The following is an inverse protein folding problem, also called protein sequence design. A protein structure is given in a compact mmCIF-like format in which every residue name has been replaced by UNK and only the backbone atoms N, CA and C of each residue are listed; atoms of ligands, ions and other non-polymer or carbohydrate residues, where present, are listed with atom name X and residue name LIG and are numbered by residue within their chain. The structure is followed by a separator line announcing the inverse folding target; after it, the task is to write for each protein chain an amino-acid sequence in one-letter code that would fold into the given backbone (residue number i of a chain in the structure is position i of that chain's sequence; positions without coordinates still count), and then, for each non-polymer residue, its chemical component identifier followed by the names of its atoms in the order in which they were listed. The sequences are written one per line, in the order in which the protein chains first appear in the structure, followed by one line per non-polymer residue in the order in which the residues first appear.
data_IF_563814673136
#
_entry.id   IF_563814673136
#
_cell.length_a   1.000
_cell.length_b   1.000
_cell.length_c   1.000
_cell.angle_alpha   90.00
_cell.angle_beta   90.00
_cell.angle_gamma   90.00
#
_symmetry.space_group_name_H-M   'P 1'
#
loop_
_entity.id
_entity.type
_entity.pdbx_description
1 polymer ?
#
# COMPACT_ATOMS: atom_id res chain seq x y z
N UNK A 1 -28.30 -53.76 -5.03
CA UNK A 1 -29.89 -53.39 -3.99
C UNK A 1 -29.79 -52.09 -4.43
N UNK A 2 -30.65 -51.32 -4.78
CA UNK A 2 -30.67 -49.92 -4.55
C UNK A 2 -31.30 -49.17 -2.99
N UNK A 3 -30.45 -48.76 -2.56
CA UNK A 3 -31.07 -47.93 -0.72
C UNK A 3 -32.14 -47.13 -0.92
N UNK A 4 -33.46 -47.24 -0.23
CA UNK A 4 -34.04 -46.08 0.38
C UNK A 4 -34.41 -45.73 1.58
N UNK A 5 -33.74 -44.27 1.28
CA UNK A 5 -33.41 -43.47 2.84
C UNK A 5 -34.73 -42.32 3.37
N UNK A 6 -35.54 -42.82 4.50
CA UNK A 6 -36.58 -42.27 4.70
C UNK A 6 -35.91 -41.28 5.81
N UNK A 7 -36.45 -39.91 5.49
CA UNK A 7 -35.66 -38.79 6.88
C UNK A 7 -36.67 -38.88 7.81
N UNK A 8 -35.82 -39.03 9.29
CA UNK A 8 -36.43 -38.79 10.56
C UNK A 8 -35.99 -37.67 10.96
N UNK A 9 -36.86 -36.89 11.35
CA UNK A 9 -36.16 -35.92 12.09
C UNK A 9 -35.67 -36.42 14.26
N UNK A 10 -34.31 -35.89 14.44
CA UNK A 10 -33.79 -35.72 16.05
C UNK A 10 -34.58 -35.20 16.49
N UNK A 11 -35.14 -35.46 17.54
CA UNK A 11 -35.57 -34.73 18.85
C UNK A 11 -34.40 -33.97 19.76
N UNK A 12 -33.20 -34.67 19.16
CA UNK A 12 -31.76 -34.01 20.67
C UNK A 12 -30.73 -34.23 19.42
N UNK A 13 -30.16 -33.42 19.53
CA UNK A 13 -28.77 -33.81 18.99
C UNK A 13 -27.43 -33.19 19.64
N UNK A 14 -26.58 -34.25 20.10
CA UNK A 14 -25.22 -34.56 20.62
C UNK A 14 -24.62 -34.47 19.57
N UNK A 15 -23.38 -33.25 19.72
CA UNK A 15 -22.78 -32.61 18.46
C UNK A 15 -21.31 -31.98 19.23
N UNK A 16 -20.29 -32.04 18.50
CA UNK A 16 -19.27 -31.69 18.42
C UNK A 16 -18.63 -31.34 17.22
N UNK A 17 -18.40 -29.63 17.09
CA UNK A 17 -17.72 -29.42 15.53
C UNK A 17 -16.23 -30.20 14.99
N UNK A 18 -15.65 -30.34 16.27
CA UNK A 18 -14.25 -31.09 16.24
C UNK A 18 -14.25 -32.91 15.58
N UNK A 19 -15.48 -33.42 15.08
CA UNK A 19 -15.86 -34.59 15.30
C UNK A 19 -15.84 -34.83 13.61
N UNK A 20 -16.87 -33.57 13.13
CA UNK A 20 -17.30 -33.59 11.62
C UNK A 20 -16.29 -32.72 10.88
N UNK A 21 -14.90 -32.16 11.49
CA UNK A 21 -13.94 -32.34 10.26
C UNK A 21 -12.87 -32.42 10.46
N UNK A 22 -12.77 -33.17 8.78
CA UNK A 22 -11.72 -33.77 9.18
C UNK A 22 -10.55 -33.54 9.29
N UNK A 23 -9.22 -34.04 9.86
CA UNK A 23 -7.96 -33.82 9.92
C UNK A 23 -7.26 -33.57 8.95
N UNK A 24 -7.28 -34.08 7.55
CA UNK A 24 -6.33 -33.56 6.50
C UNK A 24 -7.43 -32.07 6.08
N UNK A 25 -8.81 -31.78 6.69
CA UNK A 25 -8.78 -30.21 6.45
C UNK A 25 -8.00 -28.96 6.51
N UNK A 26 -8.24 -28.40 5.50
CA UNK A 26 -7.12 -27.32 5.40
C UNK A 26 -7.12 -26.68 7.51
N UNK A 27 -8.23 -25.34 6.66
CA UNK A 27 -8.52 -24.37 8.27
C UNK A 27 -8.40 -25.42 9.30
N UNK A 28 -8.33 -26.81 9.72
CA UNK A 28 -8.02 -27.10 10.68
C UNK A 28 -6.42 -27.87 11.35
N UNK A 29 -5.71 -28.15 10.01
CA UNK A 29 -4.46 -27.79 9.45
C UNK A 29 -4.13 -26.56 10.33
N UNK A 30 -4.28 -25.16 9.62
CA UNK A 30 -4.35 -24.10 9.85
C UNK A 30 -4.24 -23.45 11.12
N UNK A 31 -5.28 -23.60 12.09
CA UNK A 31 -5.77 -23.97 13.37
C UNK A 31 -4.91 -24.27 14.20
N UNK A 32 -4.10 -25.59 14.05
CA UNK A 32 -2.62 -26.22 14.62
C UNK A 32 -1.80 -26.01 14.42
N UNK A 33 -1.37 -24.85 12.99
CA UNK A 33 -0.19 -24.73 12.97
C UNK A 33 0.13 -23.02 13.02
N UNK A 34 -0.72 -22.47 13.16
CA UNK A 34 -0.98 -21.15 13.57
C UNK A 34 -0.95 -20.75 15.04
N UNK A 35 -0.13 -20.56 15.86
CA UNK A 35 -0.36 -19.38 17.30
C UNK A 35 -0.62 -18.42 16.95
N UNK A 36 -1.67 -17.33 17.48
CA UNK A 36 -2.10 -16.58 17.40
C UNK A 36 -2.10 -15.60 18.57
N UNK A 37 -1.74 -16.28 19.62
CA UNK A 37 -2.29 -16.20 20.88
C UNK A 37 -1.42 -14.78 21.65
N UNK A 38 0.34 -14.43 21.16
CA UNK A 38 0.57 -13.13 21.56
C UNK A 38 -0.13 -11.94 21.03
N UNK A 39 -1.07 -12.11 20.16
CA UNK A 39 -1.74 -10.87 19.37
C UNK A 39 -2.93 -10.50 20.50
N UNK A 40 -3.13 -10.65 21.72
CA UNK A 40 -3.75 -10.30 22.80
C UNK A 40 -2.92 -9.44 23.84
N UNK A 41 -1.32 -9.78 23.33
CA UNK A 41 -0.60 -8.61 24.63
C UNK A 41 -0.31 -7.46 23.60
N UNK A 42 -0.35 -7.44 22.25
CA UNK A 42 0.09 -6.32 21.77
C UNK A 42 -0.87 -5.57 21.47
N UNK A 43 -2.40 -5.43 21.39
CA UNK A 43 -3.35 -5.25 21.22
C UNK A 43 -4.17 -4.74 22.52
N UNK A 44 -3.65 -5.12 23.63
CA UNK A 44 -4.33 -4.98 24.73
C UNK A 44 -4.08 -3.67 25.26
N UNK A 45 -3.34 -2.78 25.17
CA UNK A 45 -4.07 -0.80 25.40
C UNK A 45 -4.54 -0.32 24.06
N UNK A 46 -5.08 -1.01 23.13
CA UNK A 46 -6.35 -0.33 22.09
C UNK A 46 -7.23 -0.76 22.60
N UNK A 47 -7.72 -1.94 23.95
CA UNK A 47 -9.54 -2.24 23.90
C UNK A 47 -9.43 -1.68 25.49
N UNK A 48 -10.56 -0.58 25.57
CA UNK A 48 -10.93 -0.57 26.82
C UNK A 48 -11.18 -1.41 27.96
N UNK A 49 -11.24 -1.40 29.21
CA UNK A 49 -11.12 -1.78 30.50
C UNK A 49 -13.19 -2.14 30.51
N UNK A 50 -13.63 -0.98 30.25
CA UNK A 50 -15.13 -0.97 30.50
C UNK A 50 -16.09 -1.11 29.47
N UNK A 51 -17.58 -1.40 29.49
CA UNK A 51 -18.48 -1.17 28.51
C UNK A 51 -18.33 -2.98 27.65
N UNK A 52 -19.26 -2.93 26.66
CA UNK A 52 -19.29 -4.09 26.07
C UNK A 52 -17.82 -4.49 25.56
N UNK A 53 -17.55 -6.43 25.28
CA UNK A 53 -16.62 -6.64 24.93
C UNK A 53 -16.54 -6.36 23.43
N UNK A 54 -15.47 -6.07 22.84
CA UNK A 54 -14.94 -5.59 21.25
C UNK A 54 -14.80 -7.27 21.04
N UNK A 55 -14.65 -7.56 19.60
CA UNK A 55 -14.31 -8.87 18.80
C UNK A 55 -12.43 -9.53 19.29
N UNK A 56 -12.97 -10.15 19.64
CA UNK A 56 -11.35 -11.01 20.12
C UNK A 56 -10.58 -10.63 18.83
N UNK A 57 -9.30 -10.02 19.49
CA UNK A 57 -8.08 -9.63 18.46
C UNK A 57 -7.69 -11.03 17.48
N UNK A 58 -7.55 -12.01 18.05
CA UNK A 58 -7.23 -13.62 16.87
C UNK A 58 -8.17 -13.68 16.23
N UNK A 59 -9.83 -13.62 16.89
CA UNK A 59 -10.74 -14.03 15.65
C UNK A 59 -10.72 -13.09 14.81
N UNK A 60 -10.42 -11.61 14.76
CA UNK A 60 -10.33 -10.56 13.97
C UNK A 60 -9.51 -11.07 12.47
N UNK A 61 -8.01 -11.42 13.04
CA UNK A 61 -6.90 -11.45 12.51
C UNK A 61 -6.88 -12.87 11.41
N UNK A 62 -7.72 -13.83 12.02
CA UNK A 62 -8.45 -15.12 11.52
C UNK A 62 -9.39 -14.79 10.39
N UNK A 63 -10.04 -14.01 10.77
CA UNK A 63 -11.70 -13.90 9.54
C UNK A 63 -10.81 -12.80 8.57
N UNK A 64 -9.70 -12.12 8.87
CA UNK A 64 -8.95 -11.60 7.51
C UNK A 64 -8.28 -12.58 6.72
N UNK A 65 -7.71 -13.58 7.47
CA UNK A 65 -7.10 -14.47 6.66
C UNK A 65 -8.24 -15.14 5.98
N UNK A 66 -9.19 -15.63 6.47
CA UNK A 66 -10.54 -16.55 5.73
C UNK A 66 -10.99 -15.03 4.32
N UNK A 67 -10.68 -14.18 4.63
CA UNK A 67 -11.49 -13.13 3.45
C UNK A 67 -9.94 -13.70 2.51
N UNK A 68 -8.91 -13.20 2.75
CA UNK A 68 -7.97 -13.55 1.35
C UNK A 68 -7.90 -14.86 0.81
N UNK A 69 -7.73 -15.99 1.75
CA UNK A 69 -7.92 -17.44 0.96
C UNK A 69 -9.11 -17.71 0.75
N UNK A 70 -10.18 -17.24 0.62
CA UNK A 70 -11.25 -17.26 -0.34
C UNK A 70 -11.71 -16.33 -0.70
N UNK A 71 -10.77 -15.38 -1.17
CA UNK A 71 -11.16 -14.36 -1.76
C UNK A 71 -12.60 -13.68 -1.56
N UNK A 72 -12.95 -13.49 -0.86
CA UNK A 72 -13.98 -12.55 -0.23
C UNK A 72 -13.51 -11.04 0.11
N UNK A 73 -14.06 -9.82 -0.32
CA UNK A 73 -13.25 -8.61 -0.11
C UNK A 73 -14.81 -7.78 0.74
N UNK A 74 -16.00 -8.67 1.06
CA UNK A 74 -16.72 -7.66 1.73
C UNK A 74 -17.17 -8.27 3.41
N UNK A 75 -16.87 -7.48 4.43
CA UNK A 75 -16.94 -8.03 5.46
C UNK A 75 -18.60 -8.60 5.95
N UNK A 76 -19.39 -7.96 4.96
CA UNK A 76 -20.89 -8.46 4.91
C UNK A 76 -20.48 -9.76 4.16
N UNK A 77 -20.61 -9.99 3.16
CA UNK A 77 -20.20 -11.63 2.48
C UNK A 77 -18.80 -12.80 3.08
N UNK A 78 -17.96 -12.08 4.00
CA UNK A 78 -17.03 -12.72 4.50
C UNK A 78 -17.99 -13.33 6.05
N UNK A 79 -18.95 -12.62 6.82
CA UNK A 79 -19.67 -12.96 7.88
C UNK A 79 -20.70 -13.97 7.51
N UNK A 80 -21.34 -13.69 6.55
CA UNK A 80 -22.34 -14.88 5.80
C UNK A 80 -21.76 -16.13 5.18
N UNK A 81 -20.46 -15.92 4.79
CA UNK A 81 -19.56 -17.03 4.14
C UNK A 81 -19.29 -18.04 5.27
N UNK A 82 -18.78 -17.27 6.49
CA UNK A 82 -17.93 -18.26 7.63
C UNK A 82 -19.13 -18.79 8.12
N UNK A 83 -20.44 -18.31 8.51
CA UNK A 83 -21.65 -18.69 9.02
C UNK A 83 -22.19 -19.90 8.72
N UNK A 84 -22.12 -20.14 7.37
CA UNK A 84 -22.21 -21.31 6.36
C UNK A 84 -21.34 -22.70 6.71
N UNK A 85 -19.87 -22.02 7.24
CA UNK A 85 -19.09 -23.16 6.88
C UNK A 85 -18.41 -23.71 8.13
N UNK A 86 -18.73 -24.58 8.55
CA UNK A 86 -18.89 -25.55 9.41
C UNK A 86 -16.49 -25.34 9.96
N UNK A 87 -15.93 -25.92 8.86
CA UNK A 87 -14.41 -26.16 9.02
C UNK A 87 -13.83 -24.59 9.24
N UNK A 88 -14.59 -23.37 8.83
CA UNK A 88 -14.50 -22.00 9.17
C UNK A 88 -14.42 -21.39 10.37
N UNK A 89 -16.16 -22.05 10.99
CA UNK A 89 -16.21 -22.02 12.36
C UNK A 89 -15.53 -22.04 13.32
N UNK A 90 -15.28 -23.55 13.19
CA UNK A 90 -14.07 -24.22 13.91
C UNK A 90 -12.72 -23.66 14.29
N UNK A 91 -12.14 -23.21 12.54
CA UNK A 91 -11.06 -22.17 12.87
C UNK A 91 -11.00 -21.03 13.52
N UNK A 92 -12.00 -20.42 13.39
CA UNK A 92 -12.21 -19.14 14.30
C UNK A 92 -12.25 -19.08 15.57
N UNK A 93 -13.75 -20.81 15.99
CA UNK A 93 -13.36 -20.78 17.34
C UNK A 93 -15.16 -20.89 17.43
N UNK A 94 -15.50 -20.64 17.29
CA UNK A 94 -17.04 -20.44 16.90
C UNK A 94 -17.94 -21.60 16.96
N UNK A 95 -19.23 -22.04 17.33
CA UNK A 95 -19.37 -23.22 17.25
C UNK A 95 -21.10 -22.43 16.55
N UNK A 96 -21.76 -23.91 15.90
CA UNK A 96 -22.86 -23.64 14.93
C UNK A 96 -23.98 -22.55 15.70
N UNK A 97 -24.51 -22.48 16.80
CA UNK A 97 -25.29 -21.77 17.49
C UNK A 97 -24.80 -20.58 17.92
N UNK A 98 -23.80 -20.17 18.03
CA UNK A 98 -23.14 -19.08 18.20
C UNK A 98 -22.86 -18.25 17.12
N UNK A 99 -23.00 -16.73 17.82
CA UNK A 99 -23.18 -15.21 16.65
C UNK A 99 -21.99 -15.15 16.75
N UNK A 100 -21.58 -14.57 14.86
CA UNK A 100 -20.73 -14.24 14.68
C UNK A 100 -20.39 -12.46 14.72
N UNK A 101 -19.31 -12.31 15.16
CA UNK A 101 -19.48 -10.55 15.21
C UNK A 101 -20.01 -9.59 13.68
N UNK A 102 -20.58 -8.60 13.59
CA UNK A 102 -21.34 -7.73 13.04
C UNK A 102 -20.22 -7.56 12.12
N UNK A 103 -20.28 -7.37 10.69
CA UNK A 103 -19.37 -6.62 9.36
C UNK A 103 -19.09 -5.43 9.93
N UNK A 104 -19.60 -4.43 10.55
CA UNK A 104 -19.15 -3.30 11.00
C UNK A 104 -18.12 -3.06 12.37
N UNK A 105 -18.56 -4.17 12.94
CA UNK A 105 -17.06 -4.47 14.22
C UNK A 105 -15.96 -4.75 13.16
N UNK A 106 -16.25 -5.92 12.05
CA UNK A 106 -14.75 -5.94 11.58
C UNK A 106 -14.35 -4.82 11.05
N UNK A 107 -14.69 -4.29 10.37
CA UNK A 107 -14.09 -2.58 9.99
C UNK A 107 -13.79 -1.62 10.49
N UNK A 108 -14.15 -1.64 11.64
CA UNK A 108 -13.58 -1.26 12.54
C UNK A 108 -12.27 -1.35 13.56
N UNK A 109 -12.62 -2.32 13.75
CA UNK A 109 -11.49 -3.23 14.37
C UNK A 109 -10.28 -2.73 13.07
N UNK A 110 -9.97 -3.55 11.75
CA UNK A 110 -9.42 -3.27 11.38
C UNK A 110 -8.84 -1.77 10.94
N UNK A 111 -9.66 -0.37 11.31
CA UNK A 111 -9.38 0.78 11.58
C UNK A 111 -8.39 0.96 12.46
N UNK A 112 -8.76 0.43 13.86
CA UNK A 112 -8.19 0.48 15.02
C UNK A 112 -7.04 0.53 15.61
N UNK A 113 -6.21 -1.03 14.55
CA UNK A 113 -4.84 -1.80 14.66
C UNK A 113 -4.06 -0.78 13.87
N UNK A 114 -2.87 -0.41 14.21
CA UNK A 114 -1.83 0.00 13.42
C UNK A 114 -0.83 -0.83 13.10
N UNK A 115 -0.15 -0.35 11.79
CA UNK A 115 0.59 -1.04 10.88
C UNK A 115 1.67 -1.75 11.71
N UNK A 116 2.50 -1.20 12.76
CA UNK A 116 3.25 -2.33 13.96
C UNK A 116 2.48 -3.34 14.14
N UNK A 117 1.19 -3.59 14.19
CA UNK A 117 0.80 -4.84 14.60
C UNK A 117 0.55 -6.03 13.81
N UNK A 118 0.06 -5.28 12.42
CA UNK A 118 0.24 -6.23 11.38
C UNK A 118 1.68 -6.77 10.70
N UNK A 119 2.66 -6.13 11.03
CA UNK A 119 3.49 -5.86 10.89
C UNK A 119 4.84 -6.82 11.85
N UNK A 120 4.07 -6.40 13.06
CA UNK A 120 4.53 -8.04 14.05
C UNK A 120 4.30 -9.21 14.10
N UNK A 121 2.69 -9.34 13.35
CA UNK A 121 2.09 -11.13 12.68
C UNK A 121 2.99 -10.99 11.69
N UNK A 122 2.91 -10.27 10.93
CA UNK A 122 4.20 -11.05 9.52
C UNK A 122 5.16 -11.31 10.14
N UNK A 123 5.68 -10.63 10.56
CA UNK A 123 7.47 -11.35 11.52
C UNK A 123 7.43 -12.62 12.07
N UNK A 124 6.26 -12.98 12.67
CA UNK A 124 6.16 -14.00 13.53
C UNK A 124 5.78 -15.30 12.40
N UNK A 125 4.52 -14.74 11.03
CA UNK A 125 4.62 -16.05 10.55
C UNK A 125 5.68 -15.87 9.48
N UNK A 126 6.53 -15.15 9.44
CA UNK A 126 7.77 -15.78 8.33
C UNK A 126 8.82 -16.19 9.22
N UNK A 127 8.53 -15.94 11.09
CA UNK A 127 9.96 -16.87 11.55
C UNK A 127 9.35 -18.46 11.67
N UNK A 128 7.96 -18.79 11.44
CA UNK A 128 7.55 -20.08 11.17
C UNK A 128 7.96 -20.37 10.04
N UNK A 129 7.87 -19.75 8.91
CA UNK A 129 8.04 -20.77 7.94
C UNK A 129 9.95 -20.88 7.82
N UNK A 130 10.68 -19.68 8.42
CA UNK A 130 11.98 -19.64 8.78
C UNK A 130 12.20 -21.46 9.48
N UNK A 131 11.42 -21.86 10.59
CA UNK A 131 11.31 -22.98 11.17
C UNK A 131 10.97 -24.10 11.36
N UNK A 132 10.29 -23.73 9.68
CA UNK A 132 9.87 -25.21 8.84
C UNK A 132 10.64 -25.15 7.74
N UNK A 133 11.84 -24.49 8.01
CA UNK A 133 12.65 -25.14 6.67
C UNK A 133 12.71 -24.38 5.32
N UNK A 134 11.55 -23.38 5.17
CA UNK A 134 11.06 -22.76 3.96
C UNK A 134 11.99 -21.54 3.24
N UNK A 135 12.56 -21.16 3.75
CA UNK A 135 13.09 -19.95 3.82
C UNK A 135 14.82 -19.93 3.58
N UNK A 136 15.23 -19.93 2.82
CA UNK A 136 17.07 -20.01 2.28
C UNK A 136 17.67 -19.04 3.56
N UNK A 137 16.69 -17.47 2.56
CA UNK A 137 17.63 -16.20 3.19
C UNK A 137 18.69 -15.83 2.21
N UNK A 138 19.27 -16.60 1.24
CA UNK A 138 20.48 -16.16 0.59
C UNK A 138 19.96 -14.98 -0.68
N UNK A 139 19.23 -15.66 -1.51
CA UNK A 139 18.96 -14.89 -2.74
C UNK A 139 17.16 -14.61 -2.19
N UNK A 140 17.29 -13.30 -2.50
CA UNK A 140 15.92 -12.47 -2.47
C UNK A 140 15.27 -12.11 -3.69
N UNK A 141 14.32 -11.92 -4.57
CA UNK A 141 13.52 -11.39 -5.65
C UNK A 141 12.78 -10.44 -5.30
N UNK A 142 13.33 -8.80 -6.14
CA UNK A 142 12.08 -7.92 -6.17
C UNK A 142 11.46 -7.64 -7.17
N UNK A 143 10.11 -6.95 -6.85
CA UNK A 143 9.00 -6.85 -7.75
C UNK A 143 8.03 -6.02 -7.26
N UNK A 144 8.00 -4.78 -8.27
CA UNK A 144 6.83 -4.36 -7.89
C UNK A 144 5.30 -3.63 -8.76
N UNK A 145 4.14 -3.83 -8.39
CA UNK A 145 3.03 -3.91 -9.22
C UNK A 145 1.69 -2.94 -8.63
N UNK A 146 1.46 -1.66 -9.56
CA UNK A 146 0.64 -0.65 -9.14
C UNK A 146 -0.80 -1.50 -8.64
N UNK A 147 -1.20 -1.00 -7.66
CA UNK A 147 -2.43 -1.83 -7.25
C UNK A 147 -3.61 -0.32 -7.07
N UNK A 148 -4.34 -0.71 -7.82
CA UNK A 148 -5.82 0.28 -8.14
C UNK A 148 -6.18 0.81 -6.57
N UNK A 149 -6.04 1.70 -6.52
CA UNK A 149 -6.72 2.46 -5.19
C UNK A 149 -8.72 2.26 -4.91
N UNK A 150 -9.22 2.63 -3.65
CA UNK A 150 -10.56 2.54 -4.13
C UNK A 150 -10.85 4.18 -3.94
N UNK A 151 -10.39 4.87 -5.09
CA UNK A 151 -10.55 6.04 -5.20
C UNK A 151 -11.20 6.32 -6.71
N UNK A 152 -11.59 7.75 -7.03
CA UNK A 152 -12.42 7.81 -8.06
C UNK A 152 -11.65 9.04 -8.59
N UNK A 153 -11.45 8.95 -9.98
CA UNK A 153 -10.53 10.52 -10.37
C UNK A 153 -11.39 11.69 -10.59
N UNK A 154 -12.90 11.25 -10.47
CA UNK A 154 -13.68 12.56 -10.80
C UNK A 154 -13.63 13.07 -9.60
N UNK A 155 -13.46 12.35 -8.24
CA UNK A 155 -13.69 12.91 -6.86
C UNK A 155 -11.89 13.67 -6.85
N UNK A 156 -11.20 14.20 -7.43
CA UNK A 156 -10.20 14.92 -7.32
C UNK A 156 -10.24 16.08 -6.71
N UNK A 157 -9.93 16.51 -5.64
CA UNK A 157 -9.65 18.02 -5.25
C UNK A 157 -8.34 18.85 -5.18
N UNK A 158 -8.95 20.36 -5.77
CA UNK A 158 -7.26 21.05 -5.66
C UNK A 158 -6.79 20.83 -4.27
N UNK A 159 -5.02 20.77 -4.20
CA UNK A 159 -4.44 20.91 -2.64
C UNK A 159 -4.76 22.42 -2.80
N UNK A 160 -5.13 22.86 -1.83
CA UNK A 160 -4.91 24.26 -0.70
C UNK A 160 -4.38 24.19 0.39
N UNK A 161 -3.62 25.53 0.22
CA UNK A 161 -1.90 25.91 -0.03
C UNK A 161 -2.23 25.85 1.54
N UNK A 162 -1.59 25.83 2.68
CA UNK A 162 -1.71 25.57 4.24
C UNK A 162 -1.90 26.75 4.65
N UNK A 163 -1.52 28.07 4.13
CA UNK A 163 -1.94 29.60 4.96
C UNK A 163 -3.17 30.08 4.40
N UNK A 164 -3.77 30.43 4.63
CA UNK A 164 -5.13 31.19 3.71
C UNK A 164 -4.16 32.56 3.34
N UNK A 165 -4.53 32.83 2.05
CA UNK A 165 -4.44 33.71 1.20
C UNK A 165 -4.01 35.38 1.81
N UNK A 166 -5.17 35.27 2.69
CA UNK A 166 -5.41 36.75 3.31
C UNK A 166 -3.99 36.55 4.32
N UNK A 167 -3.51 35.14 5.42
CA UNK A 167 -2.56 35.17 6.31
C UNK A 167 -1.22 35.11 5.75
N UNK A 168 -1.00 34.72 4.38
CA UNK A 168 -0.13 35.22 3.71
C UNK A 168 0.44 36.76 3.30
N UNK A 169 -0.46 36.84 2.78
CA UNK A 169 -0.39 38.48 2.32
C UNK A 169 -0.22 39.53 3.89
N UNK A 170 -1.30 38.79 4.91
CA UNK A 170 -0.88 39.14 6.23
C UNK A 170 0.72 39.21 6.95
N UNK A 171 1.74 38.16 6.34
CA UNK A 171 2.68 38.03 6.81
C UNK A 171 3.96 38.22 6.52
N UNK A 172 3.55 38.81 5.04
CA UNK A 172 4.17 39.56 3.91
C UNK A 172 4.16 40.91 3.55
N UNK A 173 2.96 41.76 4.50
CA UNK A 173 3.27 42.86 4.52
C UNK A 173 3.42 43.13 5.73
N UNK A 174 3.59 42.31 6.74
CA UNK A 174 4.03 42.58 8.10
C UNK A 174 5.98 42.60 8.13
N UNK A 175 6.40 41.40 7.02
CA UNK A 175 7.37 41.64 6.90
C UNK A 175 8.19 42.54 5.92
N UNK A 176 7.25 43.50 4.74
CA UNK A 176 7.81 44.62 3.93
C UNK A 176 6.65 45.77 5.12
N UNK A 177 6.84 45.66 6.40
CA UNK A 177 6.77 46.88 6.96
C UNK A 177 8.31 47.23 7.02
N UNK A 178 8.50 48.35 5.80
CA UNK A 178 9.49 49.20 6.01
C UNK A 178 9.65 49.99 7.70
N UNK A 179 10.95 49.96 7.96
CA UNK A 179 11.65 51.09 9.03
C UNK A 179 10.49 52.57 8.93
N UNK A 180 10.27 53.01 9.76
CA UNK A 180 9.74 54.01 10.07
C UNK A 180 10.88 55.12 9.87
N UNK A 181 10.94 55.46 8.96
CA UNK A 181 11.79 56.76 8.51
C UNK A 181 11.14 57.78 8.89
N UNK A 182 11.02 58.98 9.21
CA UNK A 182 10.39 60.23 9.51
C UNK A 182 10.94 60.86 8.22
N UNK A 183 10.42 61.14 6.95
CA UNK A 183 10.90 61.99 6.27
C UNK A 183 9.53 62.75 5.95
N UNK A 184 10.10 64.25 6.19
CA UNK A 184 9.00 65.11 5.99
C UNK A 184 8.47 65.51 4.35
N UNK A 185 7.53 66.07 4.36
CA UNK A 185 6.75 65.66 2.77
C UNK A 185 6.87 66.78 1.94
N UNK A 186 7.56 65.80 0.75
CA UNK A 186 8.34 65.95 0.01
C UNK A 186 7.04 66.13 -1.02
N UNK A 187 6.42 67.32 -1.97
CA UNK A 187 5.43 67.53 -3.42
C UNK A 187 5.63 66.25 -3.86
N UNK A 188 4.31 65.94 -3.87
CA UNK A 188 3.75 64.65 -4.75
C UNK A 188 3.72 64.72 -6.23
N UNK A 189 5.34 63.74 -6.75
CA UNK A 189 5.44 63.79 -7.83
C UNK A 189 4.44 62.76 -8.27
N UNK A 190 3.92 63.11 -9.90
CA UNK A 190 2.91 61.82 -10.06
C UNK A 190 4.20 61.11 -10.85
N UNK A 191 4.37 59.62 -9.73
CA UNK A 191 5.58 58.87 -10.79
C UNK A 191 4.46 58.05 -11.67
N UNK A 192 4.68 58.71 -12.79
CA UNK A 192 3.68 58.21 -14.27
C UNK A 192 5.10 57.02 -14.56
N UNK A 193 4.51 55.75 -14.31
CA UNK A 193 5.62 54.86 -15.88
C UNK A 193 5.86 55.59 -17.01
N UNK A 194 6.88 55.08 -17.54
CA UNK A 194 7.07 55.53 -19.25
C UNK A 194 5.87 54.61 -19.84
N UNK A 195 5.25 55.36 -20.89
CA UNK A 195 4.38 54.82 -21.85
C UNK A 195 4.00 53.46 -22.40
N UNK A 196 5.43 53.56 -22.97
CA UNK A 196 6.21 51.72 -23.48
C UNK A 196 5.97 50.90 -22.42
N UNK A 197 6.76 51.04 -20.54
CA UNK A 197 6.34 50.37 -19.73
C UNK A 197 4.46 49.95 -19.53
N UNK A 198 3.46 51.10 -19.46
CA UNK A 198 1.75 51.27 -19.69
C UNK A 198 1.52 49.98 -20.63
N UNK A 199 2.06 50.54 -21.75
CA UNK A 199 1.48 49.79 -22.99
C UNK A 199 2.13 48.25 -23.19
N UNK A 200 3.54 48.11 -22.79
CA UNK A 200 3.72 46.43 -22.19
C UNK A 200 2.74 45.38 -21.59
N UNK A 201 2.94 46.46 -20.54
CA UNK A 201 1.91 45.88 -19.52
C UNK A 201 -0.17 45.93 -20.30
N UNK A 202 -0.20 46.77 -20.52
CA UNK A 202 -1.80 46.71 -21.18
C UNK A 202 -1.73 44.89 -22.15
N UNK A 203 -0.42 45.36 -22.74
CA UNK A 203 -0.57 44.12 -24.17
C UNK A 203 -0.43 42.51 -23.70
N UNK A 204 0.33 42.48 -22.19
CA UNK A 204 0.42 41.58 -21.70
C UNK A 204 -1.42 41.18 -21.01
N UNK A 205 -1.98 42.08 -20.19
CA UNK A 205 -2.92 42.02 -19.63
C UNK A 205 -4.32 41.61 -21.16
N UNK A 206 -4.05 42.33 -21.99
CA UNK A 206 -5.05 41.72 -23.14
C UNK A 206 -4.60 40.64 -24.09
N UNK A 207 -3.30 40.27 -23.39
CA UNK A 207 -2.80 39.09 -24.02
C UNK A 207 -3.26 37.46 -22.95
N UNK A 208 -3.40 37.66 -21.98
CA UNK A 208 -3.98 36.93 -21.06
C UNK A 208 -5.48 37.32 -20.92
N UNK A 209 -5.92 38.23 -21.26
CA UNK A 209 -7.98 38.23 -21.84
C UNK A 209 -8.37 37.75 -23.20
N UNK A 210 -7.27 37.48 -24.40
CA UNK A 210 -7.50 37.02 -25.06
C UNK A 210 -7.61 35.73 -25.48
N UNK A 211 -6.35 35.28 -24.95
CA UNK A 211 -5.56 33.87 -24.31
C UNK A 211 -6.43 33.32 -22.76
N UNK A 212 -7.33 33.30 -22.27
CA UNK A 212 -7.31 32.76 -20.86
C UNK A 212 -6.47 31.58 -21.07
N UNK A 213 -5.74 31.88 -19.90
CA UNK A 213 -5.06 30.29 -19.69
C UNK A 213 -5.93 29.17 -20.08
N UNK A 214 -5.92 28.68 -21.17
CA UNK A 214 -7.12 27.44 -21.74
C UNK A 214 -6.15 26.21 -20.91
N UNK A 215 -6.88 25.38 -19.63
CA UNK A 215 -6.48 24.37 -19.35
C UNK A 215 -5.07 23.93 -20.30
N UNK A 216 -4.23 23.69 -19.82
CA UNK A 216 -3.33 23.25 -20.92
C UNK A 216 -3.72 22.14 -21.73
N UNK A 217 -4.43 21.75 -22.78
CA UNK A 217 -5.25 20.19 -23.33
C UNK A 217 -6.53 20.26 -23.83
N UNK A 218 -7.32 21.38 -23.59
CA UNK A 218 -8.39 21.20 -23.50
C UNK A 218 -8.62 21.13 -25.82
N UNK A 219 -9.32 19.83 -26.54
CA UNK A 219 -9.69 20.30 -27.54
C UNK A 219 -11.26 19.52 -27.17
N UNK A 220 -11.22 19.06 -25.93
CA UNK A 220 -12.41 18.50 -25.26
C UNK A 220 -13.10 19.21 -24.05
N UNK A 221 -14.20 19.84 -23.70
CA UNK A 221 -15.09 20.39 -23.33
C UNK A 221 -14.52 19.61 -21.28
N UNK A 222 -14.55 18.95 -21.67
CA UNK A 222 -14.42 17.92 -20.19
C UNK A 222 -13.21 17.66 -19.78
N UNK A 223 -12.09 18.27 -21.01
CA UNK A 223 -10.60 18.12 -20.04
C UNK A 223 -9.87 18.44 -19.17
N UNK A 224 -9.97 17.84 -17.91
CA UNK A 224 -9.07 18.77 -17.02
C UNK A 224 -7.82 17.81 -17.01
N UNK A 225 -6.44 18.67 -16.52
CA UNK A 225 -4.89 18.51 -16.32
C UNK A 225 -5.35 18.11 -15.06
N UNK A 226 -5.24 16.75 -14.54
CA UNK A 226 -4.75 16.22 -13.18
C UNK A 226 -3.43 15.91 -12.73
N UNK A 227 -2.62 16.30 -11.76
CA UNK A 227 -1.14 15.80 -11.24
C UNK A 227 -1.33 15.80 -9.67
N UNK A 228 -0.21 14.85 -9.54
CA UNK A 228 -0.08 14.66 -8.12
C UNK A 228 0.25 15.82 -6.87
N UNK A 229 1.04 16.91 -8.10
CA UNK A 229 1.92 18.43 -7.30
C UNK A 229 -0.03 19.09 -7.22
N UNK A 230 -0.62 19.11 -8.07
CA UNK A 230 -2.34 20.06 -7.86
C UNK A 230 -3.25 19.55 -7.17
N UNK A 231 -3.43 18.08 -6.95
CA UNK A 231 -4.52 17.57 -6.55
C UNK A 231 -4.47 16.73 -5.35
N UNK A 232 -5.81 15.82 -4.88
CA UNK A 232 -5.27 14.89 -4.19
C UNK A 232 -6.81 14.59 -4.08
N UNK A 233 -6.79 12.98 -3.96
CA UNK A 233 -8.18 12.37 -3.38
C UNK A 233 -8.63 12.73 -2.03
N UNK A 234 -10.29 13.00 -1.53
CA UNK A 234 -10.13 13.41 -0.26
C UNK A 234 -11.17 12.58 0.55
N UNK A 235 -11.17 11.32 -0.31
CA UNK A 235 -11.57 10.11 0.29
C UNK A 235 -10.41 9.14 0.48
N UNK A 236 -9.06 9.23 -0.54
CA UNK A 236 -8.07 8.80 0.11
C UNK A 236 -6.66 9.20 -0.55
N UNK A 237 -6.43 10.22 0.72
CA UNK A 237 -5.04 11.04 0.55
C UNK A 237 -3.83 10.83 -0.35
N UNK A 238 -3.61 9.53 0.06
CA UNK A 238 -2.58 8.49 -0.31
C UNK A 238 -2.03 8.27 -1.79
N UNK A 239 -3.58 7.51 -2.41
CA UNK A 239 -4.03 7.23 -3.78
C UNK A 239 -2.97 8.52 -4.63
N UNK A 240 -1.95 7.66 -5.55
CA UNK A 240 -1.59 8.77 -6.47
C UNK A 240 -1.75 8.60 -7.53
N UNK A 241 -2.20 9.47 -9.00
CA UNK A 241 -2.43 9.33 -10.00
C UNK A 241 -0.97 8.82 -10.71
N UNK A 242 -0.79 7.52 -11.47
CA UNK A 242 -0.19 6.82 -11.88
C UNK A 242 -0.60 6.75 -13.33
N UNK A 243 0.22 6.60 -14.41
CA UNK A 243 0.06 5.86 -16.06
C UNK A 243 1.20 5.27 -16.34
N UNK A 244 0.37 3.83 -16.86
CA UNK A 244 0.83 2.89 -17.22
C UNK A 244 1.11 2.80 -18.75
N UNK A 245 2.32 2.43 -19.40
CA UNK A 245 2.15 2.55 -21.23
C UNK A 245 0.82 1.98 -21.65
N UNK A 246 0.13 2.49 -22.37
CA UNK A 246 -1.19 1.80 -23.44
C UNK A 246 -2.29 2.02 -22.45
N UNK A 247 -2.18 2.51 -20.88
CA UNK A 247 -3.50 2.04 -19.98
C UNK A 247 -4.14 3.45 -19.55
N UNK A 248 -5.02 3.89 -19.68
CA UNK A 248 -5.45 5.34 -19.08
C UNK A 248 -4.87 5.47 -17.11
N UNK A 249 -4.91 6.84 -17.42
CA UNK A 249 -4.76 7.39 -15.72
C UNK A 249 -5.77 6.96 -14.67
N UNK A 250 -5.13 5.96 -13.78
CA UNK A 250 -5.73 5.74 -12.66
C UNK A 250 -4.84 6.14 -11.18
N UNK A 251 -5.95 6.02 -10.14
CA UNK A 251 -5.21 6.48 -8.89
C UNK A 251 -4.60 5.15 -8.04
N UNK A 252 -3.80 5.15 -8.25
CA UNK A 252 -2.93 3.75 -7.51
C UNK A 252 -1.96 4.15 -6.55
N UNK A 253 -1.85 2.57 -5.68
CA UNK A 253 -0.23 2.78 -4.86
C UNK A 253 0.53 2.14 -5.60
N UNK A 254 1.80 2.45 -4.84
CA UNK A 254 2.52 0.90 -5.21
C UNK A 254 2.85 0.02 -4.34
N UNK A 255 2.97 -1.24 -4.67
CA UNK A 255 3.02 -2.54 -3.90
C UNK A 255 3.86 -3.00 -4.63
N UNK A 256 5.43 -2.62 -3.64
CA UNK A 256 6.53 -3.92 -3.63
C UNK A 256 6.84 -4.81 -2.53
N UNK A 257 7.36 -6.14 -3.30
CA UNK A 257 7.09 -7.34 -2.63
C UNK A 257 8.70 -8.12 -2.99
N UNK A 258 9.14 -8.41 -1.56
CA UNK A 258 10.55 -9.26 -1.63
C UNK A 258 10.02 -10.85 -1.31
N UNK A 259 10.28 -11.73 -2.42
CA UNK A 259 10.56 -12.78 -2.22
C UNK A 259 11.84 -13.92 -1.91
N UNK A 260 12.12 -14.63 -0.89
CA UNK A 260 12.62 -15.83 -0.84
C UNK A 260 12.73 -16.84 -2.10
N UNK A 261 13.89 -17.27 -2.76
CA UNK A 261 13.87 -18.09 -4.24
C UNK A 261 13.83 -19.05 -3.43
N UNK A 262 14.03 -19.61 -2.64
CA UNK A 262 13.79 -20.85 -1.97
C UNK A 262 12.72 -21.71 -2.40
N UNK A 263 11.37 -21.27 -1.74
CA UNK A 263 10.27 -21.77 -1.94
C UNK A 263 9.34 -21.15 -2.19
N UNK A 264 9.52 -19.51 -2.76
CA UNK A 264 8.90 -18.93 -2.23
C UNK A 264 8.32 -17.58 -1.63
N UNK A 265 8.75 -17.74 -0.52
CA UNK A 265 8.27 -17.09 0.81
C UNK A 265 8.40 -15.50 0.47
N UNK A 266 7.14 -14.86 0.56
CA UNK A 266 7.24 -13.69 0.98
C UNK A 266 8.22 -13.44 2.23
N UNK A 267 9.00 -12.21 1.91
CA UNK A 267 9.94 -12.08 3.16
C UNK A 267 9.55 -10.58 3.64
N UNK A 268 9.26 -9.74 2.59
CA UNK A 268 8.70 -8.28 2.39
C UNK A 268 7.53 -7.86 1.90
N UNK A 269 6.63 -7.16 2.75
CA UNK A 269 6.00 -6.52 1.10
C UNK A 269 5.48 -4.98 1.92
N UNK A 270 5.43 -4.02 1.31
CA UNK A 270 5.01 -2.91 1.58
C UNK A 270 4.07 -1.97 0.42
N UNK A 271 3.54 -0.88 0.88
CA UNK A 271 2.71 -0.19 -0.21
C UNK A 271 3.08 1.50 0.05
N UNK A 272 3.39 1.34 -1.15
CA UNK A 272 4.52 3.24 -1.13
C UNK A 272 3.77 4.02 -2.37
N UNK A 273 3.56 5.34 -2.28
CA UNK A 273 3.03 6.14 -3.64
C UNK A 273 2.96 5.56 -4.71
N UNK A 274 2.32 5.83 -5.49
CA UNK A 274 2.26 5.58 -6.98
C UNK A 274 3.32 5.98 -8.32
N UNK A 275 3.75 7.08 -7.20
CA UNK A 275 4.60 8.70 -8.16
C UNK A 275 5.74 8.54 -7.84
N UNK A 276 6.20 7.68 -7.41
CA UNK A 276 8.14 7.44 -7.20
C UNK A 276 8.72 5.94 -8.48
N UNK A 277 9.74 6.22 -8.66
CA UNK A 277 10.24 4.68 -9.38
C UNK A 277 10.74 3.52 -8.70
N UNK A 278 10.51 2.77 -9.23
CA UNK A 278 10.82 1.05 -8.52
C UNK A 278 12.66 1.59 -7.81
N UNK A 279 13.21 1.82 -8.67
CA UNK A 279 14.52 2.07 -8.12
C UNK A 279 14.52 2.98 -6.61
N UNK A 280 13.81 4.23 -6.73
CA UNK A 280 13.58 4.78 -5.38
C UNK A 280 13.61 4.02 -3.93
N UNK A 281 12.82 2.75 -4.10
CA UNK A 281 12.23 2.16 -3.43
C UNK A 281 13.04 0.89 -2.54
N UNK A 282 13.86 0.45 -3.69
CA UNK A 282 14.43 -0.72 -3.34
C UNK A 282 15.63 -0.81 -2.08
N UNK A 283 16.61 0.40 -1.59
CA UNK A 283 17.35 0.73 -0.86
C UNK A 283 16.50 0.08 0.59
N UNK A 284 15.32 0.92 1.23
CA UNK A 284 14.09 1.04 1.65
C UNK A 284 13.81 0.06 2.08
N UNK A 285 13.46 -1.27 1.13
CA UNK A 285 13.07 -2.90 0.67
C UNK A 285 14.24 -3.42 1.19
N UNK A 286 15.48 -3.28 0.98
CA UNK A 286 16.31 -3.86 1.17
C UNK A 286 17.54 -4.31 2.47
N UNK A 287 17.14 -3.15 3.39
CA UNK A 287 16.61 -2.84 4.74
C UNK A 287 16.04 -4.02 5.36
N UNK A 288 14.49 -3.50 5.09
CA UNK A 288 13.50 -4.00 6.15
C UNK A 288 13.70 -5.83 6.17
N UNK A 289 14.31 -6.47 4.30
CA UNK A 289 14.58 -7.76 4.55
C UNK A 289 15.42 -8.10 5.32
N UNK A 290 16.71 -7.32 4.91
CA UNK A 290 17.69 -8.09 5.70
C UNK A 290 17.58 -7.48 7.28
N UNK A 291 17.13 -6.58 8.11
CA UNK A 291 16.37 -6.83 9.28
C UNK A 291 15.75 -7.89 9.40
N UNK A 292 14.71 -8.37 8.54
CA UNK A 292 13.99 -9.50 9.18
C UNK A 292 14.73 -10.89 8.77
N UNK A 293 15.70 -10.64 8.33
CA UNK A 293 16.45 -12.44 8.17
C UNK A 293 17.49 -12.17 9.28
N UNK A 294 18.06 -11.26 9.31
CA UNK A 294 19.16 -10.85 10.29
C UNK A 294 18.03 -11.54 11.64
N UNK A 295 17.41 -10.95 12.43
CA UNK A 295 15.92 -11.75 13.24
C UNK A 295 16.20 -12.74 13.28
N UNK A 296 16.02 -14.22 12.14
CA UNK A 296 15.89 -15.19 11.87
C UNK A 296 17.23 -16.13 11.58
N UNK A 297 18.63 -15.84 12.33
CA UNK A 297 20.37 -15.96 11.87
C UNK A 297 19.84 -15.90 10.41
N UNK A 298 19.28 -15.87 9.11
CA UNK A 298 19.56 -15.55 8.04
C UNK A 298 20.17 -14.55 7.22
N UNK A 299 21.05 -14.86 6.29
CA UNK A 299 21.71 -13.24 5.30
C UNK A 299 21.30 -13.60 4.21
N UNK A 300 20.98 -12.76 3.64
CA UNK A 300 20.80 -12.21 2.14
C UNK A 300 22.49 -12.14 1.67
N UNK A 301 22.63 -12.06 0.28
CA UNK A 301 23.42 -12.06 -0.34
C UNK A 301 23.43 -11.80 -1.83
N UNK A 302 22.63 -12.35 -2.30
CA UNK A 302 22.16 -12.26 -3.86
C UNK A 302 20.57 -11.16 -3.85
N UNK A 303 20.37 -10.04 -5.01
CA UNK A 303 18.99 -10.02 -4.88
C UNK A 303 18.82 -9.25 -6.63
N UNK A 304 17.63 -10.13 -7.09
CA UNK A 304 17.62 -10.16 -8.32
C UNK A 304 16.10 -9.46 -8.23
N UNK A 305 16.51 -8.40 -9.79
CA UNK A 305 15.21 -7.37 -9.43
C UNK A 305 15.05 -6.92 -11.65
N UNK A 306 14.52 -6.68 -11.42
CA UNK A 306 14.15 -6.23 -13.57
C UNK A 306 15.08 -4.57 -13.55
N UNK A 307 14.69 -4.34 -14.49
CA UNK A 307 16.25 -3.48 -15.02
C UNK A 307 15.48 -1.88 -14.56
N UNK A 308 14.09 -1.73 -13.93
CA UNK A 308 13.26 -0.89 -13.43
C UNK A 308 13.86 -0.39 -12.07
N UNK A 309 15.06 -1.39 -11.63
CA UNK A 309 15.55 -1.20 -10.55
C UNK A 309 17.29 -1.08 -10.59
N UNK A 310 17.29 -0.48 -11.79
CA UNK A 310 18.68 0.14 -12.57
C UNK A 310 19.16 1.52 -12.10
N UNK A 311 19.69 1.45 -11.13
CA UNK A 311 20.06 2.97 -10.69
C UNK A 311 21.76 3.01 -10.13
N UNK A 312 22.40 3.54 -10.51
CA UNK A 312 24.08 3.88 -9.99
C UNK A 312 24.16 3.69 -8.15
N UNK A 313 22.78 4.95 -7.85
CA UNK A 313 23.05 4.64 -6.42
C UNK A 313 22.89 2.94 -6.07
N UNK A 314 21.57 2.80 -5.96
CA UNK A 314 21.47 1.31 -5.85
C UNK A 314 22.68 -0.23 -5.99
N UNK A 315 23.14 -0.14 -7.22
CA UNK A 315 24.61 -1.03 -7.43
C UNK A 315 25.48 -0.42 -5.90
N UNK A 316 25.85 0.75 -6.01
CA UNK A 316 27.25 1.36 -4.80
C UNK A 316 26.27 0.62 -3.27
N UNK A 317 24.92 1.06 -3.09
CA UNK A 317 24.17 0.45 -1.99
C UNK A 317 24.12 -0.60 -1.55
N UNK A 318 24.03 -1.70 -2.26
CA UNK A 318 24.22 -3.00 -2.09
C UNK A 318 25.43 -3.39 -2.43
N UNK A 319 26.42 -3.09 -2.89
CA UNK A 319 27.85 -3.71 -2.84
C UNK A 319 28.41 -3.62 -1.54
N UNK A 320 28.23 -2.04 -0.87
CA UNK A 320 28.71 -1.61 0.30
C UNK A 320 28.25 -2.39 1.37
N UNK A 321 27.28 -3.28 1.05
CA UNK A 321 26.58 -4.43 2.02
C UNK A 321 26.79 -6.16 1.38
N UNK A 322 28.01 -5.57 0.76
CA UNK A 322 28.51 -7.34 0.05
C UNK A 322 26.95 -7.92 -0.26
N UNK A 323 26.22 -7.39 -1.29
CA UNK A 323 24.82 -7.94 -1.97
C UNK A 323 25.21 -8.03 -2.73
N UNK A 324 25.72 -9.09 -3.90
CA UNK A 324 25.33 -9.02 -5.44
C UNK A 324 24.31 -8.85 -6.00
N UNK A 325 24.05 -7.95 -6.45
CA UNK A 325 22.78 -7.37 -7.63
C UNK A 325 22.79 -7.82 -9.32
N UNK A 326 21.79 -8.79 -9.46
CA UNK A 326 21.44 -9.48 -10.27
C UNK A 326 20.45 -8.40 -10.83
N UNK A 327 20.33 -7.38 -11.28
CA UNK A 327 19.74 -6.34 -11.99
C UNK A 327 20.15 -5.87 -13.49
N UNK A 328 19.64 -5.77 -14.07
CA UNK A 328 19.97 -5.54 -15.82
C UNK A 328 20.04 -4.26 -16.16
N UNK A 329 20.74 -3.61 -16.00
CA UNK A 329 21.40 -1.99 -16.47
C UNK A 329 20.32 -1.71 -18.31
N UNK A 330 20.10 -0.43 -17.10
CA UNK A 330 18.73 -0.13 -18.59
C UNK A 330 19.28 0.58 -19.07
N UNK A 331 18.88 0.33 -20.85
CA UNK A 331 19.46 1.08 -21.97
C UNK A 331 20.90 0.22 -22.56
N UNK A 332 21.09 -0.76 -22.66
CA UNK A 332 22.28 -1.05 -22.76
C UNK A 332 22.56 -3.00 -23.18
N UNK A 333 21.38 -3.68 -23.19
CA UNK A 333 21.19 -5.16 -23.98
C UNK A 333 21.86 -5.13 -24.95
N UNK A 334 23.01 -5.46 -25.27
CA UNK A 334 23.44 -5.93 -26.56
C UNK A 334 23.52 -7.49 -26.59
N UNK A 335 22.50 -7.98 -27.36
CA UNK A 335 22.40 -9.31 -27.63
C UNK A 335 23.27 -10.38 -28.12
N UNK A 336 24.46 -9.71 -28.84
CA UNK A 336 25.65 -10.12 -29.27
C UNK A 336 27.27 -9.17 -28.44
N UNK A 337 27.82 -9.86 -27.69
CA UNK A 337 29.13 -9.13 -27.72
C UNK A 337 30.14 -9.61 -28.70
N UNK A 338 30.70 -9.06 -29.37
CA UNK A 338 31.76 -9.80 -30.51
C UNK A 338 33.20 -10.74 -29.81
N UNK A 339 32.92 -10.22 -28.07
CA UNK A 339 34.01 -11.64 -27.65
C UNK A 339 33.72 -12.69 -27.21
N UNK A 340 32.10 -13.21 -27.43
CA UNK A 340 30.83 -14.31 -26.45
C UNK A 340 30.95 -14.99 -27.77
N UNK A 341 31.08 -16.06 -28.31
CA UNK A 341 30.38 -17.20 -28.87
C UNK A 341 29.39 -17.82 -28.12
N UNK A 342 28.51 -17.46 -29.02
CA UNK A 342 27.11 -17.86 -28.92
C UNK A 342 27.18 -19.68 -29.22
N UNK A 343 27.03 -20.43 -28.66
CA UNK A 343 26.73 -22.03 -29.14
C UNK A 343 25.01 -21.93 -29.38
N UNK A 344 24.59 -22.36 -30.38
CA UNK A 344 23.26 -22.58 -30.93
C UNK A 344 22.91 -24.41 -30.38
N UNK A 345 22.32 -24.62 -29.58
CA UNK A 345 21.73 -25.71 -29.79
C UNK A 345 20.83 -26.44 -30.52
N UNK A 346 21.01 -27.25 -31.20
CA UNK A 346 20.32 -27.82 -32.63
C UNK A 346 18.63 -27.93 -32.20
#
# INVERSE_FOLDING_TARGET
MQGRKNYTEKLFMSFQLSERIPKANFYRRLRESLDLNSIHKETRALYGSTGNPSIDPVVFFKLMLVGYLENVTSDRKLVDHCSMRMDILYFLGYDIDEQLPWHSTISRTRQLYPDSVFESLFNKVFALCVDKGMVSGHTQALDSAPIKANASMESLELKKPFQSIERHFAAVNTENQEPVITATPSTVGLITAPQHHLNRVKHVHDKLRKNPVGASGASHEKAQLFSNKTHYNPHDPDARISVKPGKARKLNYHCSMAVDSGQGVISHIQADFADGRDSQYLPAMTVQVQKRLKANDLRMTELLADAGYSNGFNYEFLELRNITPWIPVFGKYKPEREWVTYVSFP
#
